data_IF_529506436644
#
_entry.id   IF_529506436644
#
_cell.length_a   1.000
_cell.length_b   1.000
_cell.length_c   1.000
_cell.angle_alpha   90.00
_cell.angle_beta   90.00
_cell.angle_gamma   90.00
#
_symmetry.space_group_name_H-M   'P 1'
#
loop_
_entity.id
_entity.type
_entity.pdbx_description
1 polymer ?
#
# COMPACT_ATOMS: atom_id res chain seq x y z
N UNK A 1 -41.10 27.98 30.85
CA UNK A 1 -40.00 27.23 30.72
C UNK A 1 -40.18 26.23 29.63
N UNK A 2 -38.71 26.09 29.15
CA UNK A 2 -37.54 25.74 29.23
C UNK A 2 -36.57 26.58 28.21
N UNK A 3 -35.88 27.00 28.10
CA UNK A 3 -35.25 27.55 27.07
C UNK A 3 -34.92 27.14 25.75
N UNK A 4 -34.83 27.92 24.85
CA UNK A 4 -34.44 27.34 23.52
C UNK A 4 -33.09 27.85 23.61
N UNK A 5 -32.33 26.92 23.48
CA UNK A 5 -30.81 27.46 23.97
C UNK A 5 -30.29 27.58 22.28
N UNK A 6 -29.82 29.04 22.03
CA UNK A 6 -28.98 29.00 20.65
C UNK A 6 -28.32 28.24 20.31
N UNK A 7 -28.46 27.63 19.04
CA UNK A 7 -27.29 26.20 18.73
C UNK A 7 -26.36 27.11 18.13
N UNK A 8 -25.10 27.16 18.59
CA UNK A 8 -23.83 28.37 18.54
C UNK A 8 -23.64 27.23 17.46
N UNK A 9 -22.00 27.75 16.82
CA UNK A 9 -21.44 27.07 15.66
C UNK A 9 -20.35 26.92 16.56
N UNK A 10 -19.46 25.73 16.66
CA UNK A 10 -18.36 25.12 16.96
C UNK A 10 -17.68 24.51 16.08
N UNK A 11 -16.49 25.55 15.76
CA UNK A 11 -15.29 25.31 14.46
C UNK A 11 -14.12 24.40 15.29
N UNK A 12 -14.20 23.02 14.69
CA UNK A 12 -13.62 21.82 15.47
C UNK A 12 -12.18 22.04 14.65
N UNK A 13 -10.86 22.07 15.17
CA UNK A 13 -9.85 21.94 14.66
C UNK A 13 -8.87 20.68 14.95
N UNK A 14 -8.14 19.72 14.25
CA UNK A 14 -6.90 18.70 14.69
C UNK A 14 -5.67 19.74 14.57
N UNK A 15 -4.75 19.30 15.77
CA UNK A 15 -3.15 19.43 15.08
C UNK A 15 -2.60 18.52 16.14
N UNK A 16 -1.45 18.58 16.12
CA UNK A 16 -0.05 18.01 16.85
C UNK A 16 -0.15 17.95 18.28
N UNK A 17 -1.17 19.14 19.01
CA UNK A 17 -1.35 18.49 20.43
C UNK A 17 -2.26 18.25 20.63
N UNK A 18 -3.82 17.96 19.87
CA UNK A 18 -4.61 17.69 20.18
C UNK A 18 -6.07 18.02 19.27
N UNK A 19 -7.11 17.84 19.52
CA UNK A 19 -8.61 18.37 19.40
C UNK A 19 -9.09 19.43 19.90
N UNK A 20 -9.27 20.96 19.15
CA UNK A 20 -10.15 21.72 19.94
C UNK A 20 -11.49 22.07 19.05
N UNK A 21 -11.74 22.52 19.84
CA UNK A 21 -13.10 23.56 19.68
C UNK A 21 -13.48 25.03 20.06
N UNK A 22 -13.51 25.99 19.05
CA UNK A 22 -13.75 27.45 19.13
C UNK A 22 -15.32 27.66 19.02
N UNK A 23 -15.33 28.72 19.74
CA UNK A 23 -16.99 29.31 19.06
C UNK A 23 -16.38 30.37 17.86
N UNK A 24 -17.59 30.89 17.24
CA UNK A 24 -17.47 31.84 16.16
C UNK A 24 -17.05 33.49 16.67
N UNK A 25 -16.59 33.32 18.37
CA UNK A 25 -15.55 34.63 18.51
C UNK A 25 -14.38 33.99 18.95
N UNK A 26 -14.21 32.69 18.23
CA UNK A 26 -12.45 32.12 18.81
C UNK A 26 -12.29 31.86 20.13
N UNK A 27 -13.36 31.35 20.95
CA UNK A 27 -12.83 31.62 22.30
C UNK A 27 -12.87 29.59 22.19
N UNK A 28 -12.35 29.19 22.93
CA UNK A 28 -12.03 27.80 23.67
C UNK A 28 -13.24 26.94 24.31
N UNK A 29 -14.10 26.54 23.37
CA UNK A 29 -15.31 25.77 23.72
C UNK A 29 -15.02 24.44 24.51
N UNK A 30 -14.07 23.67 23.84
CA UNK A 30 -13.54 22.04 24.10
C UNK A 30 -12.32 21.94 23.77
N UNK A 31 -11.53 21.20 24.64
CA UNK A 31 -10.30 20.26 23.90
C UNK A 31 -10.05 19.32 24.49
N UNK A 32 -9.15 18.35 23.79
CA UNK A 32 -8.53 16.96 24.18
C UNK A 32 -7.31 17.17 23.50
N UNK A 33 -6.78 16.94 24.51
CA UNK A 33 -4.85 17.32 24.14
C UNK A 33 -4.22 15.20 24.00
N UNK A 34 -3.60 15.15 23.00
CA UNK A 34 -2.71 14.05 22.59
C UNK A 34 -1.93 14.32 24.00
N UNK A 35 -1.72 13.09 24.69
CA UNK A 35 -0.98 12.46 24.93
C UNK A 35 0.07 11.07 24.44
N UNK A 36 1.04 10.77 25.01
CA UNK A 36 1.84 9.63 24.33
C UNK A 36 3.34 10.10 23.62
N UNK A 37 3.43 9.01 22.91
CA UNK A 37 5.05 9.49 22.08
C UNK A 37 4.49 9.92 20.41
N UNK A 38 5.62 10.15 20.00
CA UNK A 38 5.12 10.99 18.61
C UNK A 38 4.56 10.13 17.76
N UNK A 39 4.51 8.79 18.11
CA UNK A 39 4.36 8.13 17.23
C UNK A 39 2.80 7.85 17.37
N UNK A 40 2.29 7.94 18.87
CA UNK A 40 1.08 7.58 18.99
C UNK A 40 0.13 8.68 18.73
N UNK A 41 0.62 10.12 18.41
CA UNK A 41 0.56 11.11 18.11
C UNK A 41 0.28 11.34 16.58
N UNK A 42 0.95 10.99 15.86
CA UNK A 42 1.10 10.32 14.19
C UNK A 42 0.10 9.62 14.00
N UNK A 43 -0.59 8.77 14.62
CA UNK A 43 -1.86 7.51 14.62
C UNK A 43 -3.07 8.44 14.65
N UNK A 44 -2.96 9.41 15.69
CA UNK A 44 -4.33 10.09 16.30
C UNK A 44 -4.27 11.36 15.30
N UNK A 45 -3.45 11.62 14.88
CA UNK A 45 -3.47 12.88 13.44
C UNK A 45 -3.68 12.01 12.33
N UNK A 46 -3.50 10.68 12.02
CA UNK A 46 -3.59 10.09 11.06
C UNK A 46 -5.00 9.37 10.25
N UNK A 47 -6.31 9.39 12.09
CA UNK A 47 -7.29 9.15 11.89
C UNK A 47 -7.90 9.75 12.30
N UNK A 48 -9.47 9.85 12.32
CA UNK A 48 -10.73 10.52 12.47
C UNK A 48 -11.15 11.15 13.77
N UNK A 49 -10.10 11.15 14.54
CA UNK A 49 -10.33 11.56 16.11
C UNK A 49 -10.71 12.81 16.40
N UNK A 50 -11.17 13.75 15.26
CA UNK A 50 -11.87 14.64 15.30
C UNK A 50 -13.74 15.03 15.05
N UNK A 51 -13.76 13.65 14.22
CA UNK A 51 -15.16 13.40 14.12
C UNK A 51 -15.82 12.37 15.29
N UNK A 52 -15.06 11.41 16.03
CA UNK A 52 -15.55 11.20 17.55
C UNK A 52 -15.41 12.27 18.84
N UNK A 53 -14.71 13.26 18.60
CA UNK A 53 -14.59 14.35 19.30
C UNK A 53 -15.88 15.33 18.81
N UNK A 54 -16.07 15.63 17.84
CA UNK A 54 -17.72 15.95 17.25
C UNK A 54 -18.49 15.90 18.22
N UNK A 55 -18.78 14.40 18.23
CA UNK A 55 -20.10 13.56 18.66
C UNK A 55 -20.34 14.01 20.34
N UNK A 56 -19.22 14.73 21.11
CA UNK A 56 -19.21 14.91 22.07
C UNK A 56 -19.91 16.45 22.44
N UNK A 57 -19.91 17.56 21.09
CA UNK A 57 -20.56 18.40 20.98
C UNK A 57 -22.07 18.84 20.45
N UNK A 58 -23.18 17.24 20.43
CA UNK A 58 -24.07 16.98 19.98
C UNK A 58 -24.96 18.34 20.32
N UNK A 59 -25.70 18.92 19.75
CA UNK A 59 -26.19 20.31 20.17
C UNK A 59 -25.84 21.57 19.30
N UNK A 60 -24.36 21.77 18.95
CA UNK A 60 -24.00 22.55 17.91
C UNK A 60 -23.59 22.57 16.76
N UNK A 61 -24.47 23.55 15.78
CA UNK A 61 -23.70 23.43 14.36
C UNK A 61 -21.98 23.14 14.11
N UNK A 62 -21.86 22.35 14.01
CA UNK A 62 -20.38 21.48 14.11
C UNK A 62 -19.78 21.99 12.42
N UNK A 63 -18.63 22.70 12.26
CA UNK A 63 -17.81 23.47 11.41
C UNK A 63 -16.17 22.45 11.13
N UNK A 64 -15.96 21.89 10.72
CA UNK A 64 -14.35 21.49 10.72
C UNK A 64 -13.42 22.56 9.53
N UNK A 65 -12.54 23.37 10.57
CA UNK A 65 -11.88 23.92 9.74
C UNK A 65 -10.37 24.20 10.41
N UNK A 66 -9.82 24.38 10.11
CA UNK A 66 -8.15 24.58 10.32
C UNK A 66 -8.27 25.98 11.37
N UNK A 67 -7.73 25.98 12.27
CA UNK A 67 -7.20 27.03 13.41
C UNK A 67 -5.82 27.60 12.93
N UNK A 68 -5.55 28.67 13.31
CA UNK A 68 -4.64 29.35 13.77
C UNK A 68 -3.80 28.32 14.61
N UNK A 69 -2.50 27.85 14.58
CA UNK A 69 -1.51 27.52 15.37
C UNK A 69 -1.10 28.19 16.81
N UNK A 70 -1.22 29.58 16.40
CA UNK A 70 -0.71 31.10 17.54
C UNK A 70 -2.04 30.99 18.36
N UNK A 71 -3.08 30.96 18.03
CA UNK A 71 -4.60 31.10 18.47
C UNK A 71 -4.64 29.92 19.53
N UNK A 72 -3.72 28.66 19.00
CA UNK A 72 -4.21 27.21 20.00
C UNK A 72 -3.01 27.22 21.08
N UNK A 73 -2.32 27.82 20.52
CA UNK A 73 -0.86 27.90 21.39
C UNK A 73 -1.43 28.92 22.75
N UNK A 74 -2.02 29.62 22.70
CA UNK A 74 -2.41 31.03 23.63
C UNK A 74 -3.58 30.04 24.08
N UNK A 75 -4.74 29.53 23.94
CA UNK A 75 -5.72 29.51 24.29
C UNK A 75 -5.64 27.79 25.03
N UNK A 76 -4.65 27.32 24.84
CA UNK A 76 -3.82 26.14 25.69
C UNK A 76 -2.50 26.09 26.42
N UNK A 77 -2.07 27.87 26.88
CA UNK A 77 -0.97 27.97 27.41
C UNK A 77 0.36 27.24 27.45
N UNK A 78 0.87 26.76 25.94
CA UNK A 78 1.25 25.79 25.54
C UNK A 78 2.74 26.76 24.83
N UNK A 79 3.87 25.95 25.40
CA UNK A 79 5.35 26.67 24.47
C UNK A 79 5.77 26.47 23.33
N UNK A 80 5.80 28.12 22.67
CA UNK A 80 5.78 27.71 21.31
C UNK A 80 7.56 26.60 21.03
N UNK A 81 8.65 26.56 21.74
CA UNK A 81 9.41 25.97 21.61
C UNK A 81 8.89 24.26 21.38
N UNK A 82 8.10 24.12 22.58
CA UNK A 82 8.13 23.06 22.94
C UNK A 82 6.97 22.16 21.69
N UNK A 83 6.09 23.19 21.34
CA UNK A 83 5.40 22.88 20.12
C UNK A 83 6.12 22.20 18.92
N UNK A 84 7.22 23.67 18.45
CA UNK A 84 8.08 23.61 17.21
C UNK A 84 8.64 21.87 17.70
N UNK A 85 9.20 21.57 18.83
CA UNK A 85 10.02 20.12 18.86
C UNK A 85 9.01 19.16 18.70
N UNK A 86 8.09 19.07 19.33
CA UNK A 86 6.44 18.37 19.31
C UNK A 86 6.57 17.92 17.71
N UNK A 87 6.30 18.92 17.01
CA UNK A 87 5.89 19.21 15.34
C UNK A 87 7.19 18.18 14.58
N UNK A 88 8.56 18.54 14.91
CA UNK A 88 9.69 17.77 14.08
C UNK A 88 9.04 16.48 14.68
N UNK A 89 8.84 15.86 15.29
CA UNK A 89 8.95 14.52 15.66
C UNK A 89 8.22 13.84 15.28
N UNK A 90 6.64 14.42 15.44
CA UNK A 90 5.64 13.63 14.74
C UNK A 90 5.95 13.98 13.81
N UNK A 91 6.00 14.88 12.94
CA UNK A 91 6.43 15.02 11.31
C UNK A 91 7.49 13.64 10.88
N UNK A 92 8.63 13.53 11.56
CA UNK A 92 9.73 12.56 11.23
C UNK A 92 8.97 10.97 11.50
N UNK A 93 8.12 11.00 12.53
CA UNK A 93 7.62 9.99 12.58
C UNK A 93 6.37 9.43 11.53
N UNK A 94 5.14 10.34 11.15
CA UNK A 94 4.55 10.65 9.88
C UNK A 94 5.00 10.10 8.48
N UNK A 95 6.35 10.91 8.52
CA UNK A 95 7.18 10.86 7.16
C UNK A 95 7.45 9.31 7.33
N UNK A 96 8.24 8.26 8.13
CA UNK A 96 8.68 7.24 8.18
C UNK A 96 7.61 6.35 7.99
N UNK A 97 6.99 6.31 8.30
CA UNK A 97 5.47 5.44 8.83
C UNK A 97 5.24 5.55 6.80
N UNK A 98 4.73 6.54 6.20
CA UNK A 98 4.30 6.53 4.75
C UNK A 98 5.65 6.30 4.16
N UNK A 99 6.80 6.85 4.11
CA UNK A 99 8.02 6.19 3.27
C UNK A 99 7.92 4.36 3.77
N UNK A 100 7.90 3.69 4.65
CA UNK A 100 7.50 2.45 5.31
C UNK A 100 6.60 1.63 4.60
N UNK A 101 4.94 2.26 4.07
CA UNK A 101 3.99 1.32 3.86
C UNK A 101 3.78 1.66 1.99
N UNK A 102 4.34 2.90 1.62
CA UNK A 102 3.71 2.88 0.30
C UNK A 102 4.88 2.42 -0.91
N UNK A 103 6.30 2.78 -0.72
CA UNK A 103 7.76 2.95 -1.22
C UNK A 103 8.05 1.39 -2.00
N UNK A 104 8.52 1.00 -0.22
CA UNK A 104 9.16 -0.35 -0.03
C UNK A 104 8.37 -1.24 -0.45
N UNK A 105 7.55 -1.66 -0.36
CA UNK A 105 6.14 -2.56 -0.52
C UNK A 105 6.18 -3.02 -2.20
N UNK A 106 6.39 -2.31 -2.60
CA UNK A 106 5.42 -2.14 -4.21
C UNK A 106 7.08 -2.34 -4.70
N UNK A 107 8.46 -2.05 -4.73
CA UNK A 107 9.50 -2.16 -5.09
C UNK A 107 9.97 -3.65 -4.75
N UNK A 108 9.78 -3.60 -3.84
CA UNK A 108 10.17 -5.30 -3.11
C UNK A 108 9.02 -6.72 -3.76
N UNK A 109 7.96 -6.09 -4.18
CA UNK A 109 6.77 -6.76 -4.95
C UNK A 109 7.52 -7.51 -6.62
N UNK A 110 8.00 -6.28 -7.31
CA UNK A 110 8.42 -6.38 -8.15
C UNK A 110 9.60 -6.85 -8.57
N UNK A 111 10.60 -6.79 -7.53
CA UNK A 111 11.82 -7.77 -7.28
C UNK A 111 11.52 -9.04 -6.80
N UNK A 112 10.32 -9.19 -5.95
CA UNK A 112 9.99 -10.95 -5.85
C UNK A 112 9.30 -11.40 -7.22
N UNK A 113 8.56 -10.45 -7.84
CA UNK A 113 8.35 -11.32 -9.40
C UNK A 113 9.35 -11.64 -10.11
N UNK A 114 10.22 -10.69 -10.48
CA UNK A 114 11.46 -11.12 -10.95
C UNK A 114 12.43 -12.34 -10.63
N UNK A 115 12.87 -12.44 -9.57
CA UNK A 115 13.18 -13.43 -8.45
C UNK A 115 12.41 -14.96 -8.69
N UNK A 116 10.97 -14.89 -9.25
CA UNK A 116 10.00 -16.04 -9.03
C UNK A 116 9.77 -16.17 -10.89
N UNK A 117 10.03 -15.38 -11.53
CA UNK A 117 10.39 -15.65 -12.92
C UNK A 117 11.21 -16.19 -13.54
N UNK A 118 12.54 -15.94 -12.68
CA UNK A 118 13.78 -16.48 -12.64
C UNK A 118 13.69 -17.97 -12.21
N UNK A 119 13.33 -18.22 -11.15
CA UNK A 119 12.85 -19.58 -10.55
C UNK A 119 12.17 -20.54 -11.71
N UNK A 120 10.77 -19.69 -11.84
CA UNK A 120 9.86 -20.51 -12.90
C UNK A 120 10.90 -20.83 -14.12
N UNK A 121 12.05 -20.08 -14.71
CA UNK A 121 12.93 -20.12 -16.04
C UNK A 121 13.48 -21.87 -15.20
N UNK A 122 14.14 -21.86 -14.81
CA UNK A 122 14.85 -22.92 -14.39
C UNK A 122 13.78 -24.11 -13.76
N UNK A 123 13.08 -24.54 -13.13
CA UNK A 123 11.66 -25.10 -13.29
C UNK A 123 11.29 -25.79 -14.45
N UNK A 124 11.01 -24.88 -15.44
CA UNK A 124 10.18 -25.35 -16.53
C UNK A 124 10.96 -25.88 -17.53
N UNK A 125 12.27 -25.81 -17.51
CA UNK A 125 13.74 -25.86 -18.06
C UNK A 125 13.81 -27.48 -18.19
N UNK A 126 13.91 -27.91 -16.52
CA UNK A 126 13.71 -29.11 -16.10
C UNK A 126 12.92 -30.10 -16.28
N UNK A 127 11.55 -29.27 -16.23
CA UNK A 127 9.83 -29.98 -16.33
C UNK A 127 10.05 -30.36 -17.94
N UNK A 128 10.82 -29.11 -18.90
CA UNK A 128 10.47 -29.88 -19.88
C UNK A 128 11.43 -30.63 -20.87
N UNK A 129 12.56 -31.27 -20.01
CA UNK A 129 13.47 -31.93 -19.96
C UNK A 129 12.82 -33.27 -19.93
N UNK A 130 12.29 -33.29 -18.60
CA UNK A 130 12.05 -34.59 -18.46
C UNK A 130 10.61 -35.04 -18.93
N UNK A 131 9.77 -34.47 -19.01
CA UNK A 131 8.39 -34.40 -20.48
C UNK A 131 9.33 -35.43 -21.31
N UNK A 132 10.09 -34.31 -22.32
CA UNK A 132 10.41 -35.08 -23.26
C UNK A 132 11.04 -36.30 -23.20
N UNK A 133 12.00 -36.66 -22.25
CA UNK A 133 12.50 -37.74 -21.86
C UNK A 133 11.34 -39.41 -21.88
N UNK A 134 10.41 -38.70 -20.52
CA UNK A 134 9.11 -39.39 -20.44
C UNK A 134 8.48 -40.06 -21.73
N UNK A 135 7.99 -39.26 -22.62
CA UNK A 135 7.43 -38.78 -23.96
C UNK A 135 8.28 -39.90 -25.09
N UNK A 136 9.75 -39.64 -24.65
CA UNK A 136 10.32 -40.88 -25.78
C UNK A 136 10.78 -42.22 -25.61
N UNK A 137 10.15 -42.53 -24.76
CA UNK A 137 10.07 -43.66 -24.03
C UNK A 137 9.44 -44.56 -24.80
N UNK A 138 8.08 -43.85 -25.28
CA UNK A 138 6.72 -44.85 -26.12
C UNK A 138 6.97 -43.91 -27.36
N UNK A 139 7.24 -42.84 -27.81
CA UNK A 139 7.24 -42.17 -29.07
C UNK A 139 8.53 -41.10 -29.08
N UNK A 140 9.58 -41.87 -29.96
CA UNK A 140 11.18 -41.32 -30.09
C UNK A 140 11.44 -40.35 -31.40
N UNK A 141 9.93 -40.74 -31.91
CA UNK A 141 10.39 -39.92 -33.73
C UNK A 141 9.72 -38.62 -33.28
N UNK A 142 8.93 -38.17 -32.11
CA UNK A 142 8.16 -36.83 -32.09
C UNK A 142 9.10 -35.92 -31.88
N UNK A 143 9.42 -34.72 -32.74
CA UNK A 143 10.33 -33.47 -32.56
C UNK A 143 9.19 -32.91 -32.35
N UNK A 144 9.63 -31.73 -31.70
CA UNK A 144 9.14 -30.33 -31.53
C UNK A 144 10.44 -29.41 -30.78
N UNK A 145 10.73 -28.44 -31.92
CA UNK A 145 11.43 -27.66 -31.41
C UNK A 145 11.50 -26.10 -30.21
N UNK A 146 10.35 -26.19 -29.83
CA UNK A 146 10.00 -25.53 -28.35
C UNK A 146 9.01 -26.31 -27.70
N UNK A 147 9.71 -25.59 -26.30
CA UNK A 147 9.37 -26.45 -25.47
C UNK A 147 7.69 -26.17 -24.68
N UNK A 148 7.23 -25.20 -24.74
CA UNK A 148 5.98 -24.94 -24.67
C UNK A 148 5.31 -25.78 -25.62
N UNK A 149 5.24 -25.64 -26.71
CA UNK A 149 4.43 -26.28 -28.22
C UNK A 149 4.47 -28.18 -27.79
N UNK A 150 5.66 -28.01 -27.14
CA UNK A 150 5.60 -29.83 -26.77
C UNK A 150 4.51 -30.36 -25.65
N UNK A 151 4.97 -29.58 -25.06
CA UNK A 151 3.73 -29.50 -23.56
C UNK A 151 2.43 -29.43 -24.30
N UNK A 152 1.67 -28.36 -25.13
CA UNK A 152 0.52 -28.13 -25.48
C UNK A 152 0.06 -29.44 -26.30
N UNK A 153 1.22 -29.64 -27.21
CA UNK A 153 0.52 -30.70 -28.41
C UNK A 153 0.72 -32.23 -27.24
N UNK A 154 0.80 -32.33 -25.90
CA UNK A 154 0.75 -33.50 -25.07
C UNK A 154 -0.47 -33.26 -24.24
N UNK A 155 -0.50 -32.35 -24.03
CA UNK A 155 -1.65 -31.81 -22.85
C UNK A 155 -3.05 -32.19 -23.64
N UNK A 156 -3.30 -32.75 -24.71
CA UNK A 156 -4.27 -32.99 -25.52
C UNK A 156 -4.80 -34.52 -25.23
N UNK A 157 -3.49 -35.46 -24.73
CA UNK A 157 -3.74 -36.59 -24.87
C UNK A 157 -4.26 -37.63 -23.40
N UNK A 158 -3.94 -38.57 -23.32
CA UNK A 158 -4.47 -38.93 -22.01
C UNK A 158 -3.69 -40.28 -21.10
N UNK A 159 -3.25 -40.00 -19.59
CA UNK A 159 -2.95 -40.41 -18.49
C UNK A 159 -1.55 -39.03 -18.24
N UNK A 160 -0.92 -40.40 -17.34
CA UNK A 160 -0.26 -39.41 -16.34
C UNK A 160 0.85 -38.29 -17.17
N UNK A 161 0.95 -38.54 -18.57
CA UNK A 161 2.07 -38.35 -19.13
C UNK A 161 1.47 -36.48 -19.87
N UNK A 162 0.43 -36.68 -20.26
CA UNK A 162 -0.22 -35.75 -20.23
C UNK A 162 -0.86 -34.64 -19.34
N UNK A 163 -0.93 -35.37 -18.36
CA UNK A 163 -1.14 -34.26 -16.70
C UNK A 163 -0.33 -33.37 -16.60
N UNK A 164 1.04 -34.39 -16.76
CA UNK A 164 1.99 -33.69 -16.47
C UNK A 164 2.29 -32.38 -17.68
N UNK A 165 2.58 -32.70 -18.83
CA UNK A 165 2.20 -31.50 -20.27
C UNK A 165 1.58 -30.89 -19.52
N UNK A 166 0.10 -30.86 -19.11
CA UNK A 166 -0.43 -29.95 -18.58
C UNK A 166 -0.52 -29.23 -17.52
N UNK A 167 0.26 -29.88 -16.97
CA UNK A 167 1.17 -28.55 -15.52
C UNK A 167 2.32 -28.08 -16.03
N UNK A 168 3.20 -28.50 -16.47
CA UNK A 168 4.25 -27.51 -17.90
C UNK A 168 4.17 -26.80 -18.11
N UNK A 169 2.88 -26.95 -19.08
CA UNK A 169 2.26 -25.70 -20.62
C UNK A 169 1.32 -24.60 -19.41
N UNK A 170 0.85 -24.67 -18.13
CA UNK A 170 0.10 -24.02 -17.51
C UNK A 170 1.45 -23.24 -16.89
N UNK A 171 2.39 -23.82 -16.20
CA UNK A 171 3.89 -22.69 -15.73
C UNK A 171 4.42 -21.91 -16.72
N UNK A 172 3.70 -22.04 -18.24
CA UNK A 172 4.87 -21.67 -18.91
C UNK A 172 3.72 -20.22 -19.67
N UNK A 173 1.86 -20.76 -19.40
CA UNK A 173 1.15 -19.55 -19.16
C UNK A 173 1.47 -18.59 -18.12
N UNK A 174 1.50 -19.35 -16.83
CA UNK A 174 2.02 -18.21 -15.65
C UNK A 174 2.81 -17.44 -15.76
N UNK A 175 4.36 -17.79 -16.58
CA UNK A 175 5.41 -17.04 -16.63
C UNK A 175 4.95 -16.08 -17.47
N UNK A 176 4.62 -16.38 -18.57
CA UNK A 176 4.09 -14.67 -19.64
C UNK A 176 2.67 -13.81 -18.77
N UNK A 177 1.72 -14.72 -18.02
CA UNK A 177 1.72 -13.46 -17.11
C UNK A 177 2.11 -12.82 -16.04
N UNK A 178 3.12 -13.55 -15.55
CA UNK A 178 4.29 -12.78 -15.16
C UNK A 178 5.23 -11.95 -15.20
N UNK A 179 5.55 -11.87 -16.34
CA UNK A 179 6.57 -10.93 -17.56
C UNK A 179 5.45 -9.57 -17.66
N UNK A 180 4.07 -10.08 -17.78
CA UNK A 180 3.02 -8.84 -18.24
C UNK A 180 3.29 -7.92 -16.52
N UNK A 181 2.65 -8.49 -15.87
CA UNK A 181 2.87 -7.93 -14.60
C UNK A 181 4.08 -7.10 -14.73
N UNK A 182 5.08 -7.98 -14.44
CA UNK A 182 6.51 -6.73 -14.16
C UNK A 182 6.55 -5.87 -14.65
N UNK A 183 6.41 -5.71 -16.19
CA UNK A 183 6.10 -4.68 -16.83
C UNK A 183 5.26 -4.18 -16.63
N UNK A 184 4.06 -3.78 -15.95
CA UNK A 184 3.47 -3.29 -15.88
C UNK A 184 3.74 -2.55 -14.46
N UNK A 185 4.36 -3.39 -14.00
CA UNK A 185 4.53 -3.21 -12.01
C UNK A 185 5.70 -2.07 -12.27
N UNK A 186 6.48 -2.20 -13.13
CA UNK A 186 7.94 -1.43 -12.98
C UNK A 186 8.01 -0.09 -14.06
N UNK A 187 6.80 -0.01 -15.11
CA UNK A 187 6.30 1.86 -15.42
C UNK A 187 5.88 2.51 -14.64
N UNK A 188 4.62 1.46 -13.81
CA UNK A 188 4.09 2.73 -12.67
C UNK A 188 5.20 2.76 -10.99
N UNK A 189 6.99 1.71 -10.76
CA UNK A 189 7.20 1.97 -9.75
C UNK A 189 8.49 3.23 -10.70
N UNK A 190 8.98 2.89 -11.34
CA UNK A 190 9.98 3.54 -12.05
C UNK A 190 9.99 3.63 -13.59
N UNK A 191 9.29 4.46 -14.23
CA UNK A 191 8.95 4.70 -15.45
C UNK A 191 10.09 5.37 -16.03
N UNK A 192 11.60 5.82 -15.71
CA UNK A 192 12.28 6.18 -16.30
C UNK A 192 13.53 5.39 -15.74
N UNK A 193 13.55 4.17 -15.53
CA UNK A 193 14.48 2.66 -15.99
C UNK A 193 13.42 2.20 -17.06
N UNK A 194 12.62 2.20 -17.00
CA UNK A 194 11.74 1.63 -17.73
C UNK A 194 12.26 1.29 -19.59
N UNK A 195 12.29 2.94 -19.91
CA UNK A 195 12.94 3.68 -20.66
C UNK A 195 14.33 2.99 -21.44
N UNK A 196 15.43 2.92 -20.42
CA UNK A 196 16.60 2.87 -20.52
C UNK A 196 17.18 1.18 -20.60
N UNK A 197 16.54 0.24 -19.93
CA UNK A 197 17.08 -1.18 -19.98
C UNK A 197 16.37 -2.00 -20.92
N UNK A 198 14.97 -1.90 -21.96
CA UNK A 198 14.26 -2.47 -22.53
C UNK A 198 13.22 -3.42 -21.70
N UNK A 199 12.47 -3.90 -21.26
CA UNK A 199 11.39 -4.37 -21.14
C UNK A 199 11.33 -6.01 -20.03
N UNK A 200 12.60 -6.32 -20.60
CA UNK A 200 13.12 -7.72 -20.24
C UNK A 200 14.60 -8.06 -19.08
N UNK A 201 15.03 -6.36 -19.29
CA UNK A 201 16.69 -6.75 -18.39
C UNK A 201 16.69 -5.51 -16.94
N UNK A 202 15.43 -4.99 -16.70
CA UNK A 202 15.83 -4.86 -14.70
C UNK A 202 15.18 -5.18 -14.37
#
# INVERSE_FOLDING_TARGET
MLRGGLKMKAYITKNIIGVFAFDEKGNLIAKELFSGKPEEIAEKLASDVEKKFAERLAGHEIVFEEADVDKIIRAVEYSREKYDALLREVSLALARKKLGEVSQQKDREVVQAVEALDDLDEALNLLSERLREWHYLHFPETAAEDQKKFAELLRAGGGIISDFAGQAYDLYEFRERLEEYIASAVEETAPNTAGLAGATLA
#
